data_IF_898922643126
#
_entry.id   IF_898922643126
#
_cell.length_a   1.000
_cell.length_b   1.000
_cell.length_c   1.000
_cell.angle_alpha   90.00
_cell.angle_beta   90.00
_cell.angle_gamma   90.00
#
_symmetry.space_group_name_H-M   'P 1'
#
loop_
_entity.id
_entity.type
_entity.pdbx_description
1 polymer ?
#
# COMPACT_ATOMS: atom_id res chain seq x y z
N UNK A 1 76.71 -72.40 -8.12
CA UNK A 1 75.51 -71.81 -7.87
C UNK A 1 75.19 -71.66 -9.50
N UNK A 2 74.75 -72.21 -10.21
CA UNK A 2 74.16 -72.18 -11.58
C UNK A 2 73.46 -70.35 -12.12
N UNK A 3 73.91 -69.68 -13.06
CA UNK A 3 73.82 -68.65 -13.84
C UNK A 3 71.58 -69.11 -14.15
N UNK A 4 71.39 -70.11 -14.09
CA UNK A 4 69.81 -70.29 -14.18
C UNK A 4 69.20 -70.31 -13.04
N UNK A 5 69.59 -70.45 -12.04
CA UNK A 5 68.97 -70.49 -10.31
C UNK A 5 68.76 -68.64 -9.89
N UNK A 6 69.55 -68.32 -10.23
CA UNK A 6 69.80 -66.69 -10.27
C UNK A 6 68.73 -65.88 -10.99
N UNK A 7 68.29 -66.44 -12.62
CA UNK A 7 67.48 -66.24 -13.38
C UNK A 7 65.75 -66.28 -12.83
N UNK A 8 66.08 -67.80 -12.70
CA UNK A 8 64.43 -68.01 -12.03
C UNK A 8 63.99 -67.17 -10.76
N UNK A 9 65.01 -67.06 -9.76
CA UNK A 9 64.73 -65.74 -8.81
C UNK A 9 64.52 -64.57 -8.78
N UNK A 10 65.06 -64.25 -9.68
CA UNK A 10 64.80 -62.74 -10.30
C UNK A 10 63.34 -62.33 -10.87
N UNK A 11 62.97 -63.47 -11.88
CA UNK A 11 61.79 -63.49 -12.44
C UNK A 11 60.46 -63.99 -11.29
N UNK A 12 60.44 -64.40 -10.45
CA UNK A 12 60.15 -65.03 -9.41
C UNK A 12 59.67 -63.62 -8.57
N UNK A 13 61.01 -63.00 -8.40
CA UNK A 13 60.72 -61.34 -7.59
C UNK A 13 59.76 -60.82 -7.99
N UNK A 14 60.27 -60.32 -9.26
CA UNK A 14 59.59 -59.56 -10.21
C UNK A 14 57.88 -60.00 -10.05
N UNK A 15 57.41 -61.04 -10.61
CA UNK A 15 56.33 -61.09 -10.49
C UNK A 15 55.34 -60.80 -9.00
N UNK A 16 56.26 -61.52 -8.23
CA UNK A 16 55.90 -60.84 -6.94
C UNK A 16 55.59 -59.33 -6.42
N UNK A 17 56.65 -58.82 -6.96
CA UNK A 17 56.52 -57.19 -7.34
C UNK A 17 55.45 -56.88 -7.94
N UNK A 18 54.96 -57.34 -9.18
CA UNK A 18 54.32 -57.04 -10.28
C UNK A 18 52.61 -57.18 -9.65
N UNK A 19 52.30 -58.58 -8.78
CA UNK A 19 51.24 -58.65 -8.20
C UNK A 19 50.79 -57.98 -7.03
N UNK A 20 52.17 -57.28 -6.04
CA UNK A 20 51.75 -56.16 -5.07
C UNK A 20 51.47 -55.07 -5.82
N UNK A 21 51.86 -54.84 -6.30
CA UNK A 21 51.22 -53.70 -7.54
C UNK A 21 50.05 -53.76 -7.81
N UNK A 22 49.58 -54.91 -8.76
CA UNK A 22 48.40 -55.19 -8.86
C UNK A 22 47.50 -54.74 -8.11
N UNK A 23 47.84 -55.45 -6.62
CA UNK A 23 46.77 -55.44 -5.69
C UNK A 23 46.83 -53.60 -5.30
N UNK A 24 47.86 -52.74 -5.00
CA UNK A 24 47.94 -51.53 -4.66
C UNK A 24 46.78 -51.28 -5.48
N UNK A 25 46.81 -50.92 -6.99
CA UNK A 25 46.36 -50.60 -8.02
C UNK A 25 44.64 -50.90 -7.62
N UNK A 26 44.38 -52.08 -7.63
CA UNK A 26 43.02 -52.81 -7.30
C UNK A 26 42.66 -51.69 -6.09
N UNK A 27 43.38 -51.83 -5.13
CA UNK A 27 42.73 -51.32 -3.51
C UNK A 27 42.76 -49.98 -4.03
N UNK A 28 43.51 -49.44 -4.17
CA UNK A 28 43.09 -47.81 -4.50
C UNK A 28 41.89 -47.48 -5.27
N UNK A 29 41.58 -48.19 -6.58
CA UNK A 29 40.64 -48.26 -7.61
C UNK A 29 39.28 -48.30 -6.43
N UNK A 30 39.49 -49.47 -5.95
CA UNK A 30 38.24 -49.92 -4.94
C UNK A 30 38.16 -48.39 -3.90
N UNK A 31 39.14 -48.09 -3.28
CA UNK A 31 39.05 -46.87 -1.95
C UNK A 31 38.29 -45.86 -3.10
N UNK A 32 38.77 -45.53 -4.15
CA UNK A 32 38.58 -44.31 -4.74
C UNK A 32 36.95 -44.20 -5.94
N UNK A 33 36.52 -45.52 -5.90
CA UNK A 33 35.11 -46.01 -6.12
C UNK A 33 34.10 -46.10 -5.05
N UNK A 34 34.81 -46.25 -3.82
CA UNK A 34 33.79 -45.93 -2.42
C UNK A 34 33.83 -44.71 -1.83
N UNK A 35 34.68 -43.71 -2.08
CA UNK A 35 34.89 -42.68 -1.92
C UNK A 35 34.07 -41.64 -2.71
N UNK A 36 33.81 -41.69 -4.10
CA UNK A 36 32.78 -41.59 -4.77
C UNK A 36 31.68 -41.79 -4.62
N UNK A 37 30.93 -43.01 -3.67
CA UNK A 37 30.26 -43.39 -4.19
C UNK A 37 29.18 -42.74 -2.29
N UNK A 38 30.41 -42.85 -1.68
CA UNK A 38 30.24 -41.88 0.11
C UNK A 38 29.98 -40.45 -0.40
N UNK A 39 30.87 -40.14 -1.17
CA UNK A 39 30.16 -38.29 -1.88
C UNK A 39 28.73 -38.30 -2.75
N UNK A 40 28.89 -38.98 -2.65
CA UNK A 40 26.83 -39.19 -3.39
C UNK A 40 26.04 -39.57 -3.02
N UNK A 41 26.56 -40.26 -1.34
CA UNK A 41 25.62 -40.76 -0.43
C UNK A 41 25.07 -39.75 0.44
N UNK A 42 25.45 -38.44 0.44
CA UNK A 42 25.83 -37.07 1.29
C UNK A 42 24.34 -36.32 0.78
N UNK A 43 23.99 -36.16 1.72
CA UNK A 43 22.48 -35.12 1.62
C UNK A 43 22.89 -33.46 1.31
N UNK A 44 24.24 -33.34 1.44
CA UNK A 44 24.83 -32.00 0.83
C UNK A 44 24.89 -32.01 -0.45
N UNK A 45 25.58 -33.17 -1.14
CA UNK A 45 25.72 -33.76 -2.49
C UNK A 45 24.31 -33.62 -3.20
N UNK A 46 23.41 -34.15 -2.67
CA UNK A 46 22.28 -34.50 -3.59
C UNK A 46 21.74 -32.69 -3.39
N UNK A 47 21.62 -31.88 -2.22
CA UNK A 47 21.09 -30.57 -2.69
C UNK A 47 21.90 -29.42 -3.47
N UNK A 48 23.38 -29.46 -3.46
CA UNK A 48 24.33 -29.29 -4.59
C UNK A 48 23.77 -29.46 -6.06
N UNK A 49 23.39 -30.77 -6.40
CA UNK A 49 23.00 -31.37 -7.40
C UNK A 49 21.89 -30.54 -7.88
N UNK A 50 20.87 -30.42 -7.06
CA UNK A 50 20.11 -30.17 -6.78
C UNK A 50 19.16 -28.09 -7.30
N UNK A 51 20.37 -27.88 -6.51
CA UNK A 51 20.61 -25.96 -7.23
C UNK A 51 21.40 -26.01 -8.23
N UNK A 52 22.01 -27.06 -9.03
CA UNK A 52 22.63 -26.94 -10.51
C UNK A 52 21.48 -26.88 -11.37
N UNK A 53 20.35 -27.63 -10.90
CA UNK A 53 19.35 -27.81 -11.75
C UNK A 53 18.23 -26.59 -12.08
N UNK A 54 18.69 -25.82 -11.43
CA UNK A 54 17.88 -24.36 -10.57
C UNK A 54 18.21 -23.48 -12.31
N UNK A 55 17.53 -23.94 -13.22
CA UNK A 55 17.14 -22.86 -14.59
C UNK A 55 16.13 -21.98 -14.75
N UNK A 56 16.63 -20.49 -15.16
CA UNK A 56 15.32 -19.97 -15.13
C UNK A 56 14.26 -20.54 -16.00
N UNK A 57 14.01 -21.46 -16.34
CA UNK A 57 12.56 -21.96 -17.12
C UNK A 57 12.18 -22.72 -15.51
N UNK A 58 13.04 -23.56 -14.71
CA UNK A 58 12.79 -24.26 -13.45
C UNK A 58 12.46 -23.11 -12.68
N UNK A 59 12.83 -22.01 -12.39
CA UNK A 59 12.29 -20.78 -11.57
C UNK A 59 11.15 -20.24 -12.17
N UNK A 60 10.46 -19.99 -13.22
CA UNK A 60 9.49 -19.93 -13.47
C UNK A 60 8.07 -20.70 -13.34
N UNK A 61 8.53 -22.17 -13.41
CA UNK A 61 8.37 -23.40 -13.24
C UNK A 61 7.36 -22.89 -11.59
N UNK A 62 8.41 -22.65 -10.53
CA UNK A 62 8.36 -22.86 -9.05
C UNK A 62 7.56 -21.49 -8.51
N UNK A 63 7.85 -20.40 -9.46
CA UNK A 63 6.94 -19.28 -8.89
C UNK A 63 5.86 -19.23 -9.87
N UNK A 64 5.01 -20.15 -10.51
CA UNK A 64 4.22 -20.55 -11.10
C UNK A 64 2.60 -19.94 -10.21
N UNK A 65 2.62 -20.74 -9.22
CA UNK A 65 1.59 -20.38 -8.05
C UNK A 65 1.50 -18.73 -7.62
N UNK A 66 2.86 -18.07 -7.14
CA UNK A 66 3.22 -16.41 -6.89
C UNK A 66 2.71 -15.71 -7.96
N UNK A 67 2.96 -16.36 -9.35
CA UNK A 67 2.36 -15.75 -10.83
C UNK A 67 1.08 -15.28 -10.97
N UNK A 68 0.45 -15.81 -10.87
CA UNK A 68 -1.31 -16.06 -10.43
C UNK A 68 -2.10 -15.81 -9.95
N UNK A 69 -1.02 -14.92 -8.95
CA UNK A 69 -1.96 -13.77 -7.99
C UNK A 69 -1.79 -12.14 -8.48
N UNK A 70 -0.74 -12.82 -9.56
CA UNK A 70 -0.82 -11.09 -10.54
C UNK A 70 -1.66 -10.78 -11.15
N UNK A 71 -2.16 -9.30 -10.17
CA UNK A 71 -3.42 -8.28 -11.32
C UNK A 71 -3.09 -8.14 -12.36
N UNK A 72 -3.59 -8.69 -13.58
CA UNK A 72 -3.15 -8.81 -14.63
C UNK A 72 -3.23 -7.45 -15.75
N UNK A 73 -4.21 -7.26 -15.41
CA UNK A 73 -4.57 -5.57 -15.96
C UNK A 73 -4.41 -4.55 -15.00
N UNK A 74 -2.98 -4.47 -14.04
CA UNK A 74 -2.22 -3.48 -13.98
C UNK A 74 -0.97 -3.89 -14.07
N UNK A 75 -0.44 -4.98 -13.71
CA UNK A 75 1.13 -5.36 -14.18
C UNK A 75 0.79 -6.92 -14.62
N UNK A 76 2.15 -7.25 -15.24
CA UNK A 76 2.27 -8.42 -15.88
C UNK A 76 2.78 -9.50 -15.33
N UNK A 77 2.34 -10.99 -15.52
CA UNK A 77 3.07 -12.24 -15.23
C UNK A 77 4.61 -12.13 -15.45
N UNK A 78 4.84 -11.76 -16.47
CA UNK A 78 6.23 -11.56 -16.87
C UNK A 78 7.06 -10.74 -16.15
N UNK A 79 7.16 -9.50 -15.54
CA UNK A 79 7.42 -8.66 -14.95
C UNK A 79 7.63 -8.98 -13.71
N UNK A 80 6.91 -9.25 -13.16
CA UNK A 80 6.72 -10.08 -11.75
C UNK A 80 7.87 -11.18 -11.50
N UNK A 81 7.65 -12.13 -12.68
CA UNK A 81 8.72 -13.32 -12.60
C UNK A 81 10.04 -11.88 -13.01
N UNK A 82 10.16 -11.67 -13.70
CA UNK A 82 11.69 -10.50 -13.57
C UNK A 82 11.81 -9.67 -12.85
N UNK A 83 11.02 -9.74 -11.84
CA UNK A 83 11.38 -8.85 -10.71
C UNK A 83 11.54 -9.96 -9.55
N UNK A 84 10.72 -11.02 -9.26
CA UNK A 84 11.33 -12.26 -8.27
C UNK A 84 12.93 -12.52 -8.97
N UNK A 85 13.27 -12.60 -10.29
CA UNK A 85 14.91 -13.05 -10.84
C UNK A 85 15.61 -11.84 -10.23
N UNK A 86 15.28 -10.52 -10.06
CA UNK A 86 16.69 -9.68 -9.63
C UNK A 86 16.56 -10.22 -7.71
N UNK A 87 16.01 -11.07 -7.18
CA UNK A 87 16.21 -11.48 -5.74
C UNK A 87 16.91 -12.53 -6.23
N UNK A 88 16.55 -13.38 -6.84
CA UNK A 88 17.07 -15.05 -7.22
C UNK A 88 18.59 -15.09 -7.96
N UNK A 89 19.21 -13.85 -8.59
CA UNK A 89 20.19 -13.48 -9.47
C UNK A 89 21.22 -13.01 -8.37
N UNK A 90 20.86 -12.12 -7.08
CA UNK A 90 21.51 -11.92 -6.32
C UNK A 90 22.43 -12.90 -5.31
N UNK A 91 21.72 -14.12 -5.50
CA UNK A 91 22.03 -15.46 -4.88
C UNK A 91 21.42 -15.86 -3.85
N UNK A 92 21.31 -17.74 -4.46
CA UNK A 92 20.24 -18.50 -3.48
C UNK A 92 21.22 -19.11 -2.76
N UNK A 93 21.18 -19.81 -1.58
CA UNK A 93 21.90 -20.63 -0.92
C UNK A 93 20.72 -21.26 0.10
N UNK A 94 21.06 -22.43 0.93
CA UNK A 94 20.21 -23.50 1.65
C UNK A 94 20.83 -23.59 2.80
N UNK A 95 20.11 -23.89 3.93
CA UNK A 95 20.00 -23.96 4.87
C UNK A 95 19.56 -25.51 5.39
N UNK A 96 20.31 -26.41 6.23
CA UNK A 96 19.32 -27.00 6.59
C UNK A 96 18.60 -27.14 7.76
N UNK A 97 17.31 -27.61 7.24
CA UNK A 97 16.22 -26.88 8.55
C UNK A 97 16.47 -28.31 9.65
N UNK A 98 16.00 -27.17 11.16
CA UNK A 98 15.88 -27.77 12.20
C UNK A 98 14.66 -28.48 12.77
N UNK A 99 14.85 -29.83 12.38
CA UNK A 99 13.75 -30.63 12.90
C UNK A 99 13.89 -32.34 12.34
N UNK A 100 14.25 -32.81 12.89
CA UNK A 100 14.78 -34.39 12.59
C UNK A 100 13.76 -35.35 11.75
N UNK A 101 13.84 -35.53 10.22
CA UNK A 101 13.36 -37.08 9.89
C UNK A 101 13.06 -37.92 10.50
N UNK A 102 11.71 -38.36 10.92
CA UNK A 102 11.12 -39.67 11.58
C UNK A 102 11.44 -41.00 10.14
N UNK A 103 11.43 -40.44 9.08
CA UNK A 103 11.52 -41.09 7.80
C UNK A 103 13.13 -41.27 7.08
N UNK A 104 14.29 -40.91 7.65
CA UNK A 104 15.13 -40.55 6.66
C UNK A 104 15.35 -39.54 5.33
N UNK A 105 14.30 -38.76 5.75
CA UNK A 105 13.97 -37.64 4.95
C UNK A 105 15.26 -36.67 5.57
N UNK A 106 15.69 -35.55 4.71
CA UNK A 106 16.40 -34.41 4.98
C UNK A 106 15.69 -32.88 4.43
N UNK A 107 15.30 -32.07 5.15
CA UNK A 107 14.55 -31.21 4.68
C UNK A 107 15.66 -29.88 4.67
N UNK A 108 15.67 -29.16 3.24
CA UNK A 108 16.72 -27.71 3.32
C UNK A 108 15.64 -26.34 3.10
N UNK A 109 15.68 -24.94 3.56
CA UNK A 109 15.19 -24.23 3.16
C UNK A 109 16.42 -23.58 2.46
N UNK A 110 15.33 -23.20 0.97
CA UNK A 110 15.75 -22.14 -0.06
C UNK A 110 15.82 -20.76 0.83
N UNK A 111 17.24 -20.09 0.42
CA UNK A 111 16.89 -18.51 1.19
C UNK A 111 17.55 -17.76 0.21
N UNK A 112 16.84 -16.48 -0.18
CA UNK A 112 17.63 -15.38 -1.15
C UNK A 112 17.33 -14.27 0.17
N UNK A 113 19.34 -13.98 -0.19
CA UNK A 113 19.53 -13.15 0.85
C UNK A 113 20.24 -11.80 -0.55
N UNK A 114 18.92 -11.05 -0.84
CA UNK A 114 18.91 -9.72 -1.50
C UNK A 114 20.00 -8.74 -0.78
N UNK A 115 20.01 -8.37 0.55
CA UNK A 115 20.77 -7.06 0.85
C UNK A 115 21.10 -7.22 2.63
N UNK A 116 21.09 -8.94 2.56
CA UNK A 116 21.00 -9.65 4.26
C UNK A 116 19.58 -10.15 4.85
N UNK A 117 19.12 -9.55 4.47
CA UNK A 117 17.46 -10.09 4.97
C UNK A 117 17.32 -11.84 4.77
N UNK A 118 17.70 -12.75 4.32
CA UNK A 118 17.84 -14.04 4.42
C UNK A 118 16.58 -14.55 4.25
N UNK A 119 15.63 -13.86 3.03
CA UNK A 119 14.11 -14.15 2.62
C UNK A 119 13.95 -15.92 2.48
N UNK A 120 13.44 -16.77 3.25
CA UNK A 120 13.36 -18.18 3.02
C UNK A 120 12.20 -18.14 1.72
N UNK A 121 12.52 -18.71 0.65
CA UNK A 121 11.25 -18.65 -0.41
C UNK A 121 11.03 -20.17 -1.08
N UNK A 122 11.77 -21.00 0.01
CA UNK A 122 10.84 -22.41 -0.57
C UNK A 122 11.41 -23.55 1.07
N UNK A 123 11.44 -24.69 0.61
CA UNK A 123 12.23 -25.47 1.17
C UNK A 123 12.04 -27.09 -0.03
N UNK A 124 12.69 -27.73 0.39
CA UNK A 124 13.50 -28.87 -0.55
C UNK A 124 13.42 -29.87 0.53
N UNK A 125 12.73 -31.46 0.00
CA UNK A 125 13.08 -32.49 1.16
C UNK A 125 13.66 -33.49 0.14
N UNK A 126 14.52 -34.18 0.66
CA UNK A 126 15.73 -35.12 -0.16
C UNK A 126 15.27 -36.46 1.07
N UNK A 127 14.95 -37.21 -0.01
CA UNK A 127 14.27 -38.88 0.88
C UNK A 127 15.73 -39.90 0.58
N UNK A 128 16.08 -40.42 1.29
CA UNK A 128 16.84 -41.61 1.39
C UNK A 128 16.33 -42.60 0.54
N UNK A 129 16.67 -42.82 -0.49
CA UNK A 129 16.73 -43.98 -1.36
C UNK A 129 16.84 -45.73 -1.11
N UNK A 130 15.78 -45.94 -1.28
CA UNK A 130 16.16 -47.42 -0.43
C UNK A 130 16.68 -48.54 -0.49
N UNK A 131 17.29 -48.30 -1.56
CA UNK A 131 18.06 -49.67 -2.15
C UNK A 131 19.40 -48.96 -2.30
N UNK A 132 20.52 -49.61 -2.08
CA UNK A 132 22.26 -49.50 -1.38
C UNK A 132 23.02 -49.23 -2.83
N UNK A 133 23.78 -48.27 -2.97
CA UNK A 133 24.25 -48.15 -4.13
C UNK A 133 25.20 -49.45 -4.39
N UNK A 134 26.00 -50.05 -3.22
CA UNK A 134 26.65 -51.33 -3.82
C UNK A 134 26.04 -52.21 -2.89
N UNK A 135 25.03 -53.29 -2.91
CA UNK A 135 24.41 -54.04 -1.93
C UNK A 135 25.08 -55.19 -1.26
N UNK A 136 26.51 -55.21 -1.88
CA UNK A 136 27.63 -56.00 -1.69
C UNK A 136 28.11 -55.63 0.02
N UNK A 137 28.23 -53.98 -0.43
CA UNK A 137 28.47 -53.36 1.22
C UNK A 137 27.84 -53.52 2.25
N UNK A 138 26.51 -53.26 1.70
CA UNK A 138 25.35 -53.00 2.53
C UNK A 138 25.18 -54.28 3.50
N UNK A 139 25.62 -55.72 3.15
CA UNK A 139 25.37 -57.12 3.80
C UNK A 139 26.69 -56.76 4.97
N UNK A 140 27.40 -56.31 4.46
CA UNK A 140 28.92 -56.01 5.41
C UNK A 140 28.83 -54.87 6.34
N UNK A 141 27.81 -54.43 6.57
CA UNK A 141 26.92 -53.17 7.78
C UNK A 141 27.77 -51.81 6.63
N UNK A 142 27.97 -51.56 5.50
CA UNK A 142 28.82 -50.48 5.41
C UNK A 142 27.92 -50.00 3.63
N UNK A 143 26.10 -50.20 3.85
CA UNK A 143 25.14 -49.74 2.75
C UNK A 143 25.62 -48.03 2.64
N UNK A 144 25.98 -47.34 1.66
CA UNK A 144 25.64 -46.18 0.87
C UNK A 144 24.79 -46.13 0.19
N UNK A 145 24.05 -44.94 0.80
CA UNK A 145 22.47 -44.60 -0.04
C UNK A 145 22.05 -43.51 -0.47
N UNK A 146 22.14 -43.33 -1.91
CA UNK A 146 21.71 -41.91 -2.60
C UNK A 146 20.75 -41.14 -1.63
N UNK A 147 20.42 -39.48 -1.94
CA UNK A 147 19.07 -39.07 -1.66
C UNK A 147 18.50 -38.74 -3.24
N UNK A 148 17.30 -38.51 -3.02
CA UNK A 148 16.41 -38.10 -4.15
C UNK A 148 15.44 -37.25 -3.94
N UNK A 149 14.84 -36.53 -4.92
CA UNK A 149 14.15 -34.86 -4.90
C UNK A 149 12.98 -35.92 -4.29
N UNK A 150 12.41 -35.29 -2.91
CA UNK A 150 10.97 -36.20 -2.32
C UNK A 150 10.02 -35.02 -2.73
N UNK A 151 10.30 -33.67 -2.29
CA UNK A 151 9.12 -32.97 -2.36
C UNK A 151 9.38 -31.43 -2.48
N UNK A 152 9.46 -30.27 -3.07
CA UNK A 152 10.09 -29.56 -3.39
C UNK A 152 8.72 -28.25 -3.21
N UNK A 153 8.97 -27.33 -2.40
CA UNK A 153 8.12 -25.60 -2.47
C UNK A 153 9.02 -24.86 -2.38
N UNK A 154 8.10 -23.86 -3.34
CA UNK A 154 8.53 -22.37 -3.04
C UNK A 154 7.36 -21.32 -2.66
N UNK A 155 7.77 -20.32 -2.38
CA UNK A 155 7.00 -19.25 -1.95
C UNK A 155 7.09 -18.21 -2.22
N UNK A 156 6.89 -17.09 -3.46
CA UNK A 156 7.45 -15.78 -3.28
C UNK A 156 6.53 -14.62 -3.15
N UNK A 157 5.10 -14.75 -2.58
CA UNK A 157 4.89 -13.95 -2.04
C UNK A 157 5.12 -12.96 -1.08
N UNK A 158 6.37 -12.96 -0.78
CA UNK A 158 7.00 -11.85 0.00
C UNK A 158 7.41 -10.60 -1.01
N UNK A 159 7.13 -10.88 -2.24
CA UNK A 159 7.18 -9.30 -2.80
C UNK A 159 6.38 -8.52 -3.25
N UNK A 160 5.16 -9.34 -2.66
CA UNK A 160 3.67 -8.52 -2.57
C UNK A 160 3.42 -7.21 -1.63
N UNK A 161 3.34 -6.19 -2.56
CA UNK A 161 2.62 -5.58 -1.34
C UNK A 161 1.13 -4.88 -1.29
N UNK A 162 0.71 -4.13 -0.71
CA UNK A 162 -0.60 -3.30 -0.64
C UNK A 162 -0.17 -1.55 -0.97
N UNK A 163 -1.00 -1.26 -1.85
CA UNK A 163 -1.29 0.29 -2.09
C UNK A 163 -2.85 0.48 -1.10
N UNK A 164 -2.56 1.82 -0.62
CA UNK A 164 -4.13 2.25 -0.52
C UNK A 164 -4.31 3.62 -0.87
N UNK A 165 -5.30 4.26 -1.31
CA UNK A 165 -5.57 6.18 -1.76
C UNK A 165 -6.61 6.58 -1.53
N UNK A 166 -6.76 7.13 -0.54
CA UNK A 166 -7.99 7.74 -0.69
C UNK A 166 -8.79 9.30 -1.58
N UNK A 167 -9.00 9.56 -2.62
CA UNK A 167 -9.35 10.60 -3.47
C UNK A 167 -10.97 10.68 -3.54
N UNK A 168 -10.67 11.90 -4.27
CA UNK A 168 -12.17 12.52 -4.84
C UNK A 168 -12.97 11.38 -5.73
N UNK A 169 -13.82 11.45 -5.88
CA UNK A 169 -14.92 10.14 -6.37
C UNK A 169 -14.81 10.82 -7.98
N UNK A 170 -14.70 11.94 -8.32
CA UNK A 170 -14.01 12.31 -10.05
C UNK A 170 -13.11 12.24 -10.59
N UNK A 171 -12.27 12.07 -9.43
CA UNK A 171 -10.68 11.47 -9.84
C UNK A 171 -10.49 10.56 -9.80
N UNK A 172 -8.91 9.97 -11.13
CA UNK A 172 -9.29 9.11 -11.50
C UNK A 172 -7.32 8.31 -11.50
N UNK A 173 -7.29 6.73 -10.72
CA UNK A 173 -6.09 6.96 -10.22
C UNK A 173 -5.61 5.92 -11.40
N UNK A 174 -3.59 6.42 -11.62
CA UNK A 174 -2.87 4.85 -12.32
C UNK A 174 -2.05 4.67 -11.49
N UNK A 175 -2.02 3.02 -11.78
CA UNK A 175 -0.56 2.62 -11.29
C UNK A 175 -0.20 2.26 -12.28
N UNK A 176 1.68 2.60 -12.58
CA UNK A 176 2.54 2.37 -13.30
C UNK A 176 1.88 2.50 -14.35
N UNK A 177 0.98 3.80 -14.75
CA UNK A 177 0.56 4.38 -16.15
C UNK A 177 -0.85 2.96 -16.12
N UNK A 178 -1.21 2.20 -15.32
CA UNK A 178 -2.67 1.60 -16.12
C UNK A 178 -3.38 2.20 -15.29
N UNK A 179 -4.68 2.31 -15.73
CA UNK A 179 -6.02 2.66 -15.28
C UNK A 179 -6.44 1.78 -14.01
N UNK A 180 -6.24 2.19 -12.79
CA UNK A 180 -7.28 1.45 -11.10
C UNK A 180 -8.64 1.70 -11.73
N UNK A 181 -9.46 0.74 -11.96
CA UNK A 181 -10.60 1.09 -12.22
C UNK A 181 -11.85 0.79 -10.67
N UNK A 182 -12.88 0.95 -10.97
CA UNK A 182 -13.62 1.32 -10.20
C UNK A 182 -14.03 -0.68 -9.04
N UNK A 183 -13.77 -1.65 -9.53
CA UNK A 183 -13.02 -2.80 -9.22
C UNK A 183 -12.54 -2.25 -7.69
N UNK A 184 -11.76 -1.88 -7.65
CA UNK A 184 -10.11 -1.54 -6.18
C UNK A 184 -10.86 -0.75 -5.67
N UNK A 185 -12.15 0.24 -5.79
CA UNK A 185 -12.82 0.76 -4.66
C UNK A 185 -13.25 0.15 -3.73
N UNK A 186 -12.60 0.08 -2.43
CA UNK A 186 -13.16 -0.71 -0.93
C UNK A 186 -14.03 -0.24 -0.33
N UNK A 187 -14.22 1.66 -0.38
CA UNK A 187 -15.17 2.19 0.47
C UNK A 187 -15.66 3.26 -0.65
N UNK A 188 -16.62 3.13 -1.09
CA UNK A 188 -17.32 4.79 -1.80
C UNK A 188 -18.22 5.52 -1.42
N UNK A 189 -18.50 6.78 -1.23
CA UNK A 189 -19.14 7.78 -0.65
C UNK A 189 -18.79 8.22 0.64
N UNK A 190 -17.42 8.14 0.56
CA UNK A 190 -16.59 8.53 1.84
C UNK A 190 -16.73 10.22 1.88
N UNK A 191 -17.81 10.79 3.05
CA UNK A 191 -17.85 11.92 3.23
C UNK A 191 -16.32 12.69 3.76
N UNK A 192 -15.77 14.14 3.20
CA UNK A 192 -15.05 15.23 3.65
C UNK A 192 -15.16 15.11 5.68
N UNK A 193 -14.49 14.44 6.14
CA UNK A 193 -14.47 15.26 7.83
C UNK A 193 -14.83 16.59 7.89
N UNK A 194 -14.04 17.37 7.31
CA UNK A 194 -14.26 19.07 6.87
C UNK A 194 -15.24 19.61 6.84
N UNK A 195 -16.34 19.05 5.68
CA UNK A 195 -17.40 19.52 5.07
C UNK A 195 -19.13 18.62 6.01
N UNK A 196 -18.79 17.63 6.44
CA UNK A 196 -20.02 16.68 6.91
C UNK A 196 -20.80 17.65 7.53
N UNK A 197 -20.30 18.70 8.47
CA UNK A 197 -21.21 19.57 9.15
C UNK A 197 -21.83 20.98 8.10
N UNK A 198 -21.75 21.09 7.00
CA UNK A 198 -22.11 22.03 6.15
C UNK A 198 -23.14 21.24 5.84
N UNK A 199 -22.94 19.96 5.17
CA UNK A 199 -24.28 19.40 4.27
C UNK A 199 -24.96 18.48 5.45
N UNK A 200 -26.47 18.65 5.15
CA UNK A 200 -27.65 17.84 5.63
C UNK A 200 -27.75 16.50 4.76
N UNK A 201 -27.18 16.08 4.55
CA UNK A 201 -27.35 14.47 3.71
C UNK A 201 -28.08 14.84 2.21
N UNK A 202 -27.58 15.91 1.71
CA UNK A 202 -27.94 16.38 0.24
C UNK A 202 -27.40 15.97 -0.81
N UNK A 203 -27.49 15.26 -1.86
CA UNK A 203 -27.21 14.73 -2.93
C UNK A 203 -25.79 15.73 -3.95
N UNK A 204 -26.12 16.82 -2.95
CA UNK A 204 -24.82 17.55 -3.68
C UNK A 204 -23.35 17.70 -3.11
N UNK A 205 -23.42 17.03 -2.20
CA UNK A 205 -22.01 17.10 -1.45
C UNK A 205 -20.94 15.95 -2.33
N UNK A 206 -19.95 16.94 -2.70
CA UNK A 206 -18.51 15.67 -2.82
C UNK A 206 -18.12 14.92 -1.72
N UNK A 207 -17.97 13.61 -2.70
CA UNK A 207 -17.37 12.53 -1.68
C UNK A 207 -16.00 12.21 -2.16
N UNK A 208 -15.23 11.21 -1.49
CA UNK A 208 -13.88 10.38 -1.69
C UNK A 208 -14.31 8.90 -1.93
N UNK A 209 -13.36 8.78 -2.52
CA UNK A 209 -13.72 6.83 -2.21
C UNK A 209 -12.22 6.33 -2.17
N UNK A 210 -11.92 5.38 -1.85
CA UNK A 210 -10.65 4.64 -1.23
C UNK A 210 -10.64 3.60 -2.30
N UNK A 211 -9.55 3.51 -3.22
CA UNK A 211 -8.79 2.25 -3.50
C UNK A 211 -7.85 1.30 -2.62
N UNK A 212 -8.08 0.34 -3.05
CA UNK A 212 -6.81 -0.92 -2.45
C UNK A 212 -6.30 -1.46 -3.50
N UNK A 213 -4.77 -1.58 -4.03
CA UNK A 213 -4.75 -2.70 -4.80
C UNK A 213 -3.81 -3.44 -4.28
N UNK A 214 -3.69 -4.98 -3.36
CA UNK A 214 -3.33 -5.97 -3.39
C UNK A 214 -2.22 -6.28 -4.42
N UNK A 215 -1.42 -7.02 -4.09
CA UNK A 215 -0.66 -7.91 -4.91
C UNK A 215 0.12 -7.08 -6.10
N UNK A 216 1.06 -6.44 -5.89
CA UNK A 216 1.37 -4.97 -6.44
C UNK A 216 2.70 -5.87 -5.80
N UNK A 217 3.76 -5.69 -7.06
CA UNK A 217 5.62 -5.61 -6.69
C UNK A 217 6.44 -4.37 -7.24
N UNK A 218 7.37 -4.60 -7.12
CA UNK A 218 8.41 -3.55 -7.10
C UNK A 218 8.21 -2.45 -6.77
N UNK A 219 8.52 -1.44 -7.65
CA UNK A 219 8.56 0.04 -7.21
C UNK A 219 6.85 0.71 -8.16
N UNK A 220 6.40 0.89 -6.95
CA UNK A 220 4.71 1.96 -7.54
C UNK A 220 5.11 2.94 -7.87
N UNK A 221 4.54 3.13 -9.32
CA UNK A 221 4.28 4.55 -9.37
C UNK A 221 2.76 5.00 -9.42
N UNK A 222 2.19 5.60 -8.13
CA UNK A 222 0.62 5.91 -8.13
C UNK A 222 0.91 7.29 -8.66
N UNK A 223 -0.32 7.65 -9.86
CA UNK A 223 -0.06 8.72 -10.58
C UNK A 223 -2.09 9.51 -9.82
N UNK A 224 -1.91 10.13 -10.02
CA UNK A 224 -3.88 10.63 -9.80
C UNK A 224 -4.02 12.21 -10.91
N UNK A 225 -5.00 11.90 -11.04
CA UNK A 225 -5.70 13.16 -12.22
C UNK A 225 -6.96 13.47 -11.97
N UNK A 226 -6.76 14.69 -11.99
CA UNK A 226 -8.08 15.81 -11.53
C UNK A 226 -9.34 15.16 -12.51
N UNK A 227 -10.63 15.82 -12.21
CA UNK A 227 -11.45 15.70 -13.18
C UNK A 227 -11.31 16.28 -14.75
N UNK A 228 -10.79 17.43 -14.80
CA UNK A 228 -9.91 17.72 -15.74
C UNK A 228 -9.36 17.07 -16.99
N UNK A 229 -8.39 15.57 -15.97
CA UNK A 229 -7.18 14.71 -16.51
C UNK A 229 -6.25 15.69 -16.05
N UNK A 230 -5.82 16.68 -15.36
CA UNK A 230 -4.39 17.37 -14.95
C UNK A 230 -3.91 16.40 -13.83
N UNK A 231 -2.58 16.20 -13.82
CA UNK A 231 -2.02 15.10 -13.11
C UNK A 231 -2.20 16.27 -11.84
N UNK A 232 -2.59 14.99 -10.54
CA UNK A 232 -2.70 16.02 -8.99
C UNK A 232 -1.38 15.21 -8.00
N UNK A 233 -0.33 16.09 -8.02
CA UNK A 233 0.38 14.82 -6.82
C UNK A 233 -0.09 14.96 -5.63
N UNK A 234 0.46 13.53 -5.34
CA UNK A 234 -0.11 13.06 -3.98
C UNK A 234 0.86 13.15 -3.09
N UNK A 235 1.03 12.83 -1.73
CA UNK A 235 2.12 12.71 -0.84
C UNK A 235 1.54 12.07 0.19
N UNK A 236 2.24 11.24 1.25
CA UNK A 236 2.03 11.25 2.35
C UNK A 236 1.50 12.11 3.34
N UNK A 237 1.48 13.30 3.08
CA UNK A 237 0.68 14.34 3.98
C UNK A 237 -0.49 14.80 3.14
N UNK A 238 -0.54 14.49 1.98
CA UNK A 238 -1.52 14.75 1.16
C UNK A 238 -2.76 14.52 2.48
N UNK A 239 -3.38 16.02 2.11
CA UNK A 239 -5.17 16.20 3.34
C UNK A 239 -6.29 16.22 2.51
N UNK A 240 -7.62 15.74 2.80
CA UNK A 240 -8.88 15.53 1.86
C UNK A 240 -9.24 17.33 1.74
N UNK A 241 -8.41 18.17 2.43
CA UNK A 241 -8.32 19.80 2.24
C UNK A 241 -7.87 19.98 0.78
N UNK A 242 -6.61 19.41 0.34
CA UNK A 242 -5.88 19.10 -0.58
C UNK A 242 -6.47 19.11 -2.27
N UNK A 243 -7.34 18.95 -1.89
CA UNK A 243 -8.29 18.00 -3.17
C UNK A 243 -9.73 19.00 -3.63
N UNK A 244 -9.75 20.02 -2.70
CA UNK A 244 -10.31 21.71 -2.50
C UNK A 244 -9.60 22.95 -3.28
N UNK A 245 -10.50 23.81 -4.26
CA UNK A 245 -9.73 24.90 -5.02
C UNK A 245 -10.18 25.71 -4.52
N UNK A 246 -9.17 26.74 -4.69
CA UNK A 246 -9.20 27.97 -4.55
C UNK A 246 -10.37 28.89 -5.77
N UNK A 247 -11.83 29.55 -5.48
CA UNK A 247 -12.59 30.11 -5.85
C UNK A 247 -11.85 31.13 -7.29
N UNK A 248 -12.29 31.43 -8.74
CA UNK A 248 -11.29 31.84 -9.34
C UNK A 248 -11.55 33.70 -8.78
N UNK A 249 -10.64 34.41 -9.45
CA UNK A 249 -10.44 35.85 -8.79
C UNK A 249 -11.69 36.48 -8.75
N UNK A 250 -12.45 36.37 -9.87
CA UNK A 250 -13.92 37.13 -10.60
C UNK A 250 -14.78 36.81 -9.39
N UNK A 251 -14.93 35.21 -8.84
CA UNK A 251 -16.08 34.76 -8.03
C UNK A 251 -15.56 35.13 -6.63
N UNK A 252 -14.25 35.60 -6.26
CA UNK A 252 -13.72 35.49 -5.11
C UNK A 252 -14.27 36.70 -4.42
N UNK A 253 -14.00 38.24 -5.91
CA UNK A 253 -14.13 39.26 -5.23
C UNK A 253 -16.11 39.24 -5.04
N UNK A 254 -16.52 38.65 -5.67
CA UNK A 254 -17.81 38.42 -5.62
C UNK A 254 -19.08 37.95 -4.51
N UNK A 255 -18.05 37.17 -3.74
CA UNK A 255 -18.46 36.32 -2.58
C UNK A 255 -17.75 36.93 -1.86
N UNK A 256 -16.91 37.77 -1.60
CA UNK A 256 -16.31 38.64 -0.77
C UNK A 256 -17.49 39.79 -0.41
N UNK A 257 -17.73 40.32 -1.52
CA UNK A 257 -18.82 41.44 -1.25
C UNK A 257 -20.20 41.05 -0.64
N UNK A 258 -20.92 39.73 -1.16
CA UNK A 258 -22.02 38.85 -1.07
C UNK A 258 -21.42 38.55 0.78
N UNK A 259 -20.64 38.06 1.13
CA UNK A 259 -20.51 37.63 2.53
C UNK A 259 -20.42 38.79 3.35
N UNK A 260 -19.84 40.04 3.11
CA UNK A 260 -19.80 40.79 3.90
C UNK A 260 -20.97 41.70 4.12
N UNK A 261 -21.88 41.09 3.35
CA UNK A 261 -23.37 41.97 3.06
C UNK A 261 -24.00 41.24 3.69
N UNK A 262 -24.06 40.09 3.38
CA UNK A 262 -24.98 38.79 4.57
C UNK A 262 -24.51 38.99 5.90
N UNK A 263 -23.14 39.09 6.18
CA UNK A 263 -22.98 38.92 7.70
C UNK A 263 -23.08 40.29 8.14
N UNK A 264 -23.17 41.09 7.96
CA UNK A 264 -23.56 42.23 8.13
C UNK A 264 -25.47 42.43 8.58
N UNK A 265 -26.13 41.73 7.60
CA UNK A 265 -27.31 41.26 7.96
C UNK A 265 -27.96 40.75 8.98
N UNK A 266 -27.24 39.54 8.92
CA UNK A 266 -26.73 38.52 10.45
C UNK A 266 -26.62 39.32 11.54
N UNK A 267 -25.38 39.91 11.86
CA UNK A 267 -25.32 40.44 12.80
C UNK A 267 -26.36 41.16 13.78
N UNK A 268 -26.68 42.55 12.52
CA UNK A 268 -28.27 43.14 13.19
C UNK A 268 -29.02 42.87 13.34
N UNK A 269 -29.61 41.25 12.64
CA UNK A 269 -31.00 40.63 13.48
C UNK A 269 -30.23 39.68 14.78
N UNK A 270 -29.16 39.21 14.77
CA UNK A 270 -28.89 38.30 15.69
C UNK A 270 -29.01 39.26 16.79
N UNK A 271 -27.91 40.19 16.67
CA UNK A 271 -28.16 41.18 18.01
C UNK A 271 -29.16 42.19 18.11
N UNK A 272 -30.52 41.56 17.77
CA UNK A 272 -31.88 42.19 17.93
C UNK A 272 -31.90 43.76 17.75
N UNK A 273 -31.33 44.17 16.83
CA UNK A 273 -31.42 45.60 16.39
C UNK A 273 -32.27 45.96 15.64
N UNK A 274 -32.80 47.35 15.76
CA UNK A 274 -34.24 47.96 15.07
C UNK A 274 -35.30 47.00 15.14
N UNK A 275 -36.22 46.89 14.00
CA UNK A 275 -37.51 46.04 13.73
C UNK A 275 -36.80 45.17 13.49
N UNK A 276 -36.73 43.65 14.25
CA UNK A 276 -36.72 42.29 14.61
C UNK A 276 -37.43 41.36 13.23
N UNK A 277 -38.75 41.72 12.95
CA UNK A 277 -39.19 41.48 11.25
C UNK A 277 -38.64 41.62 10.37
N UNK A 278 -38.12 42.80 10.26
CA UNK A 278 -37.36 43.45 8.70
C UNK A 278 -36.04 43.12 8.83
N UNK A 279 -35.31 42.90 9.88
CA UNK A 279 -33.92 42.60 10.00
C UNK A 279 -34.13 41.01 9.61
N UNK A 280 -35.18 40.09 10.16
CA UNK A 280 -35.22 38.67 9.02
C UNK A 280 -35.66 38.63 7.77
N UNK A 281 -36.49 39.64 7.34
CA UNK A 281 -36.40 39.18 6.38
C UNK A 281 -35.38 39.51 5.47
N UNK A 282 -34.83 40.63 6.06
CA UNK A 282 -33.80 41.43 4.88
C UNK A 282 -32.38 40.30 4.77
N UNK A 283 -32.32 39.61 6.00
CA UNK A 283 -31.21 38.14 6.56
C UNK A 283 -31.66 37.47 5.39
N UNK A 284 -32.92 36.71 5.22
CA UNK A 284 -33.57 36.01 4.38
C UNK A 284 -33.49 36.06 3.13
N UNK A 285 -33.18 37.33 2.37
CA UNK A 285 -32.58 37.24 1.60
C UNK A 285 -31.69 36.68 0.66
N UNK A 286 -30.30 36.43 1.40
CA UNK A 286 -29.38 35.90 1.86
C UNK A 286 -29.52 34.29 1.56
N UNK A 287 -30.58 33.78 2.42
CA UNK A 287 -30.12 32.54 2.86
C UNK A 287 -31.43 31.71 2.03
N UNK A 288 -31.08 30.23 1.75
CA UNK A 288 -31.50 29.24 1.05
C UNK A 288 -32.55 28.69 2.09
N UNK A 289 -34.42 29.05 1.20
CA UNK A 289 -35.27 28.06 1.74
C UNK A 289 -35.44 26.94 2.52
N UNK A 290 -35.51 26.37 3.10
CA UNK A 290 -35.84 25.03 3.62
C UNK A 290 -34.43 24.31 4.02
N UNK A 291 -33.30 25.22 4.31
CA UNK A 291 -32.48 25.00 5.28
C UNK A 291 -32.15 24.70 7.03
N UNK A 292 -31.48 24.11 6.94
CA UNK A 292 -31.42 24.24 8.84
C UNK A 292 -31.15 25.55 9.67
N UNK A 293 -30.84 26.31 8.97
CA UNK A 293 -30.31 27.58 9.04
C UNK A 293 -31.46 28.43 9.03
N UNK A 294 -32.32 28.60 7.92
CA UNK A 294 -33.46 29.65 7.62
C UNK A 294 -34.46 29.30 8.98
N UNK A 295 -34.17 27.59 9.37
CA UNK A 295 -35.08 27.47 10.47
C UNK A 295 -34.70 28.06 11.55
N UNK A 296 -33.26 27.81 11.96
CA UNK A 296 -32.80 28.43 13.23
C UNK A 296 -32.84 29.91 13.27
N UNK A 297 -33.18 30.89 11.97
CA UNK A 297 -33.74 32.13 12.17
C UNK A 297 -34.78 32.11 12.39
N UNK A 298 -36.04 31.56 11.72
CA UNK A 298 -37.17 31.72 11.97
C UNK A 298 -37.59 31.34 13.43
N UNK A 299 -36.74 30.38 14.19
CA UNK A 299 -36.75 30.06 15.62
C UNK A 299 -36.27 31.35 16.47
N UNK A 300 -35.09 32.07 15.96
CA UNK A 300 -35.24 33.37 16.63
C UNK A 300 -35.89 34.45 16.28
N UNK A 301 -36.83 34.79 15.28
CA UNK A 301 -37.70 35.86 15.02
C UNK A 301 -39.09 35.46 15.95
N UNK A 302 -39.34 34.13 16.45
CA UNK A 302 -40.13 33.76 17.33
C UNK A 302 -40.06 33.89 19.06
N UNK A 303 -39.18 34.68 19.22
CA UNK A 303 -38.83 35.41 20.51
C UNK A 303 -37.74 34.69 21.27
N UNK A 304 -37.15 33.42 20.87
CA UNK A 304 -36.48 32.11 21.74
C UNK A 304 -35.12 32.56 21.39
N UNK A 305 -34.03 33.64 21.51
CA UNK A 305 -32.87 33.76 20.66
C UNK A 305 -32.45 35.61 21.40
N UNK A 306 -33.54 36.19 21.58
CA UNK A 306 -33.11 37.55 20.92
C UNK A 306 -32.29 38.36 22.33
N UNK A 307 -31.17 39.43 22.10
CA UNK A 307 -30.05 40.32 22.96
C UNK A 307 -31.29 41.56 22.98
N UNK A 308 -30.48 41.85 24.76
CA UNK A 308 -31.45 43.49 24.85
C UNK A 308 -29.99 44.73 24.56
N UNK A 309 -29.92 44.07 22.96
CA UNK A 309 -29.34 45.46 22.43
C UNK A 309 -29.09 46.63 21.94
N UNK A 310 -29.01 47.61 22.51
CA UNK A 310 -29.60 49.24 21.96
C UNK A 310 -29.00 49.42 21.05
N UNK A 311 -27.57 49.08 20.52
CA UNK A 311 -26.77 49.66 19.55
C UNK A 311 -25.64 48.66 19.29
N UNK A 312 -25.14 48.64 17.74
CA UNK A 312 -24.35 47.70 17.45
C UNK A 312 -23.75 48.51 16.44
N UNK A 313 -21.98 48.52 16.93
CA UNK A 313 -21.31 48.95 16.00
C UNK A 313 -20.39 47.83 15.28
N UNK A 314 -19.97 47.75 14.08
CA UNK A 314 -19.44 46.85 13.41
C UNK A 314 -18.18 47.18 13.02
N UNK A 315 -16.73 47.03 13.53
CA UNK A 315 -15.67 47.38 13.36
C UNK A 315 -15.02 47.05 12.06
N UNK A 316 -15.09 45.45 12.07
CA UNK A 316 -14.85 44.94 10.79
C UNK A 316 -15.41 43.53 10.60
N UNK A 317 -15.31 43.26 9.09
CA UNK A 317 -15.79 41.73 8.71
C UNK A 317 -14.70 41.35 7.96
N UNK A 318 -13.74 40.24 7.97
CA UNK A 318 -12.77 40.29 7.30
C UNK A 318 -13.31 38.13 6.61
N UNK A 319 -13.13 38.46 5.71
CA UNK A 319 -13.15 37.11 4.85
C UNK A 319 -11.88 36.89 5.03
N UNK A 320 -11.44 35.69 5.31
CA UNK A 320 -10.22 34.87 5.66
C UNK A 320 -9.96 34.10 3.96
N UNK A 321 -10.51 33.07 4.09
CA UNK A 321 -10.71 32.35 2.97
C UNK A 321 -11.72 31.66 2.20
N UNK A 322 -11.55 31.57 0.90
CA UNK A 322 -13.20 30.54 0.13
C UNK A 322 -12.50 29.61 -0.63
N UNK A 323 -13.04 28.34 -0.28
CA UNK A 323 -12.59 27.35 -0.74
C UNK A 323 -13.84 26.73 -1.50
N UNK A 324 -13.54 26.56 -2.92
CA UNK A 324 -14.74 26.05 -4.19
C UNK A 324 -14.52 24.60 -3.81
N UNK A 325 -15.95 24.12 -3.28
CA UNK A 325 -16.06 22.81 -3.31
C UNK A 325 -16.33 21.60 -4.33
N UNK A 326 -17.65 22.52 -4.70
CA UNK A 326 -18.11 22.25 -6.55
C UNK A 326 -17.92 23.31 -7.14
N UNK A 327 -18.86 23.12 -8.12
CA UNK A 327 -19.27 23.97 -9.48
C UNK A 327 -19.74 25.63 -8.95
N UNK A 328 -20.91 24.98 -7.86
CA UNK A 328 -21.78 26.00 -7.49
C UNK A 328 -21.76 26.00 -6.23
N UNK A 329 -20.94 25.65 -5.14
CA UNK A 329 -20.64 25.59 -3.56
C UNK A 329 -19.36 26.17 -3.49
N UNK A 330 -19.85 27.09 -2.45
CA UNK A 330 -17.91 28.03 -1.28
C UNK A 330 -18.61 27.77 -0.66
N UNK A 331 -17.06 27.42 0.54
CA UNK A 331 -16.69 27.31 1.95
C UNK A 331 -16.23 28.89 1.98
N UNK A 332 -16.79 29.73 3.03
CA UNK A 332 -16.02 30.95 2.99
C UNK A 332 -15.80 31.50 4.45
N UNK A 333 -14.65 31.19 4.93
CA UNK A 333 -14.11 31.87 6.09
C UNK A 333 -14.17 33.17 6.43
N UNK A 334 -14.87 33.52 7.56
CA UNK A 334 -15.10 34.45 8.24
C UNK A 334 -14.95 35.13 9.26
N UNK A 335 -14.39 36.05 10.12
CA UNK A 335 -13.79 36.40 11.32
C UNK A 335 -14.59 37.87 11.60
N UNK A 336 -15.44 38.39 12.52
CA UNK A 336 -15.70 40.01 12.34
C UNK A 336 -15.84 40.11 14.11
N UNK A 337 -15.57 41.55 14.20
CA UNK A 337 -15.22 42.02 15.33
C UNK A 337 -16.39 43.61 15.42
N UNK A 338 -17.18 43.40 16.48
CA UNK A 338 -18.06 44.40 16.71
C UNK A 338 -18.27 44.55 18.07
N UNK A 339 -18.89 45.91 18.78
CA UNK A 339 -19.17 46.44 20.06
C UNK A 339 -20.96 46.62 19.98
N UNK A 340 -20.98 45.70 20.93
CA UNK A 340 -22.58 45.39 21.19
C UNK A 340 -23.13 46.17 22.39
N UNK A 341 -23.72 47.37 22.45
CA UNK A 341 -24.34 47.87 23.48
C UNK A 341 -25.65 47.96 24.02
N UNK A 342 -25.67 47.06 25.02
CA UNK A 342 -26.67 46.59 26.20
C UNK A 342 -26.82 47.60 27.45
N UNK A 343 -28.26 47.28 27.68
CA UNK A 343 -28.81 48.21 28.86
C UNK A 343 -27.94 47.92 30.66
N UNK A 344 -27.04 46.71 29.93
CA UNK A 344 -26.49 46.03 30.84
C UNK A 344 -24.73 46.46 31.04
N UNK A 345 -24.62 47.35 30.00
CA UNK A 345 -23.15 47.61 29.39
C UNK A 345 -23.12 47.03 28.19
N UNK A 346 -21.43 47.38 28.04
CA UNK A 346 -20.74 47.44 26.78
C UNK A 346 -20.34 46.06 26.48
N UNK A 347 -20.41 45.30 25.13
CA UNK A 347 -19.67 43.59 24.94
C UNK A 347 -18.84 43.75 23.96
N UNK A 348 -17.79 43.48 23.94
CA UNK A 348 -17.09 43.05 22.74
C UNK A 348 -17.01 41.92 22.11
N UNK A 349 -17.46 41.42 20.32
CA UNK A 349 -17.53 40.30 19.98
C UNK A 349 -16.37 40.08 19.40
N UNK A 350 -15.92 39.18 19.04
CA UNK A 350 -14.39 39.11 18.38
C UNK A 350 -14.77 37.60 17.69
N UNK A 351 -15.57 37.22 17.13
CA UNK A 351 -16.01 35.46 16.21
C UNK A 351 -15.50 35.06 15.29
N UNK A 352 -15.76 33.73 14.90
CA UNK A 352 -15.22 33.57 13.57
C UNK A 352 -15.97 32.08 13.90
N UNK A 353 -16.54 32.07 12.14
CA UNK A 353 -17.54 31.23 11.44
C UNK A 353 -16.81 30.82 10.36
N UNK A 354 -17.69 29.52 9.70
CA UNK A 354 -17.42 29.24 8.43
C UNK A 354 -19.36 29.34 8.03
N UNK A 355 -19.55 29.58 6.74
CA UNK A 355 -20.61 29.56 5.73
C UNK A 355 -20.70 28.92 4.77
N UNK A 356 -21.22 28.29 3.70
CA UNK A 356 -21.66 27.46 2.88
C UNK A 356 -22.71 28.30 2.12
N UNK A 357 -21.80 28.87 0.97
CA UNK A 357 -22.68 29.28 -0.33
C UNK A 357 -22.77 28.62 -0.97
N UNK A 358 -24.21 28.39 -1.81
CA UNK A 358 -24.27 27.46 -3.05
C UNK A 358 -25.31 28.92 -4.13
N UNK A 359 -24.79 28.43 -5.62
CA UNK A 359 -25.06 29.43 -6.47
C UNK A 359 -24.39 29.93 -7.36
N UNK A 360 -24.83 30.79 -8.43
CA UNK A 360 -23.85 31.10 -9.66
C UNK A 360 -23.65 32.64 -9.47
N UNK A 361 -22.42 33.48 -10.29
CA UNK A 361 -23.00 34.41 -10.25
C UNK A 361 -23.89 35.83 -10.06
N UNK A 362 -24.53 36.44 -9.08
CA UNK A 362 -25.68 37.08 -9.05
C UNK A 362 -26.74 36.27 -8.57
N UNK A 363 -26.27 35.21 -8.21
CA UNK A 363 -27.75 34.12 -7.43
C UNK A 363 -27.12 33.20 -6.27
N UNK A 364 -26.08 33.58 -5.59
CA UNK A 364 -25.51 33.58 -4.30
C UNK A 364 -26.47 33.47 -3.06
N UNK A 365 -26.72 31.98 -2.42
CA UNK A 365 -27.44 31.67 -1.31
C UNK A 365 -26.70 31.45 -0.30
N UNK A 366 -26.35 31.55 1.14
CA UNK A 366 -25.71 30.84 2.25
C UNK A 366 -27.02 29.96 2.83
N UNK A 367 -26.72 28.47 2.95
CA UNK A 367 -27.17 27.38 2.75
C UNK A 367 -26.62 26.66 4.60
N UNK A 368 -25.60 27.00 4.65
CA UNK A 368 -24.87 26.75 5.87
C UNK A 368 -24.12 28.14 7.12
N UNK A 369 -24.28 27.54 8.24
CA UNK A 369 -23.68 28.90 8.95
C UNK A 369 -22.90 27.92 10.25
N UNK A 370 -21.54 27.44 10.43
CA UNK A 370 -21.24 27.14 11.69
C UNK A 370 -19.85 28.31 12.41
N UNK A 371 -20.14 28.59 13.60
CA UNK A 371 -19.17 28.89 14.47
C UNK A 371 -18.27 27.85 14.86
N UNK A 372 -16.78 27.99 15.32
CA UNK A 372 -15.86 27.36 15.52
C UNK A 372 -15.11 28.12 16.77
#
# INVERSE_FOLDING_TARGET
MSKKSNRLYALSLALYCLLILAAILFIMFFLWKYAAAYEASLPTTAIDQYMQTLTREKWRSLADPTLKEVRNDLQTEDSCFDYIMTYVDKGVKYTRASGGSTDGSVRYNIICDPDGDNFQIGTVSLKKDPEAQYPFLEQLGYGLHSYSLESESYDFSFIFGATEITIPKEYTVYLNGSLVDSTYIVEDNIQYEYLKDFYDGTDSMPYLCRYAVDSVFGDVELTVRDENGNPFEITKETKETDFLHDADPAQEVELTTYTKSFVEQYLYYSCGIGDGTAQYFNTMTYVKDNTKLAERLKLALDGKMWSNTSYLTIKSIDVNDIVKITESDFLVDVSYSCTAYLTSGVNEINESFKILISGAPGSYMVTALKYY
#
